data_IF_149817103431
#
_entry.id   IF_149817103431
#
_cell.length_a   1.000
_cell.length_b   1.000
_cell.length_c   1.000
_cell.angle_alpha   90.00
_cell.angle_beta   90.00
_cell.angle_gamma   90.00
#
_symmetry.space_group_name_H-M   'P 1'
#
loop_
_entity.id
_entity.type
_entity.pdbx_description
1 polymer ?
#
# COMPACT_ATOMS: atom_id res chain seq x y z
N UNK A 1 -30.71 13.02 -46.61
CA UNK A 1 -30.98 13.65 -45.04
C UNK A 1 -30.14 12.28 -44.67
N UNK A 2 -29.24 12.47 -43.77
CA UNK A 2 -28.57 11.84 -42.31
C UNK A 2 -27.42 11.97 -42.24
N UNK A 3 -26.74 13.70 -42.41
CA UNK A 3 -25.36 14.26 -42.07
C UNK A 3 -25.11 14.39 -40.60
N UNK A 4 -26.42 14.53 -40.43
CA UNK A 4 -26.62 14.75 -38.47
C UNK A 4 -26.65 13.64 -37.59
N UNK A 5 -27.10 12.08 -38.16
CA UNK A 5 -26.87 11.03 -37.93
C UNK A 5 -25.50 10.54 -37.78
N UNK A 6 -24.41 10.53 -39.26
CA UNK A 6 -23.10 10.41 -39.37
C UNK A 6 -22.54 11.26 -38.27
N UNK A 7 -22.48 12.57 -37.95
CA UNK A 7 -22.10 13.54 -36.87
C UNK A 7 -22.10 13.05 -35.58
N UNK A 8 -23.45 12.44 -35.03
CA UNK A 8 -23.79 11.85 -33.97
C UNK A 8 -22.88 10.28 -33.32
N UNK A 9 -22.80 9.76 -34.49
CA UNK A 9 -21.99 8.38 -34.67
C UNK A 9 -20.68 8.70 -34.46
N UNK A 10 -20.12 9.72 -35.05
CA UNK A 10 -18.54 10.19 -34.73
C UNK A 10 -18.32 10.98 -33.62
N UNK A 11 -19.32 11.75 -32.79
CA UNK A 11 -19.24 12.36 -31.69
C UNK A 11 -19.32 11.30 -30.44
N UNK A 12 -20.50 10.10 -30.85
CA UNK A 12 -20.08 9.16 -29.86
C UNK A 12 -18.95 8.30 -30.16
N UNK A 13 -18.31 7.60 -30.69
CA UNK A 13 -17.27 7.32 -31.27
C UNK A 13 -15.83 8.23 -31.02
N UNK A 14 -15.70 9.52 -30.64
CA UNK A 14 -15.00 10.14 -30.26
C UNK A 14 -14.85 10.08 -28.74
N UNK A 15 -16.05 10.37 -27.94
CA UNK A 15 -16.21 10.45 -26.62
C UNK A 15 -15.89 8.89 -26.11
N UNK A 16 -16.32 7.67 -26.77
CA UNK A 16 -15.83 6.52 -26.52
C UNK A 16 -14.23 6.18 -26.07
N UNK A 17 -13.60 6.58 -27.30
CA UNK A 17 -11.88 6.86 -27.66
C UNK A 17 -11.53 7.33 -26.47
N UNK A 18 -11.82 8.74 -25.97
CA UNK A 18 -11.49 9.73 -25.16
C UNK A 18 -11.81 9.04 -23.68
N UNK A 19 -12.83 8.59 -23.08
CA UNK A 19 -13.16 8.04 -22.05
C UNK A 19 -12.18 6.40 -22.04
N UNK A 20 -12.01 5.93 -22.82
CA UNK A 20 -11.12 4.83 -23.14
C UNK A 20 -9.95 4.63 -22.48
N UNK A 21 -9.42 6.05 -22.92
CA UNK A 21 -8.36 6.18 -22.76
C UNK A 21 -7.59 7.03 -21.41
N UNK A 22 -8.74 6.88 -20.66
CA UNK A 22 -8.57 7.14 -19.41
C UNK A 22 -9.23 6.64 -17.94
N UNK A 23 -9.06 5.15 -18.01
CA UNK A 23 -9.03 4.50 -16.90
C UNK A 23 -7.93 4.42 -15.83
N UNK A 24 -8.02 5.43 -15.04
CA UNK A 24 -7.70 5.94 -13.60
C UNK A 24 -7.67 4.62 -12.93
N UNK A 25 -6.88 3.34 -13.48
CA UNK A 25 -6.94 2.08 -12.29
C UNK A 25 -6.36 2.81 -10.87
N UNK A 26 -7.47 3.16 -10.00
CA UNK A 26 -6.77 3.49 -8.48
C UNK A 26 -6.28 1.58 -7.98
N UNK A 27 -5.24 1.96 -7.43
CA UNK A 27 -4.05 1.01 -7.45
C UNK A 27 -4.67 0.85 -5.97
N UNK A 28 -5.39 0.06 -5.44
CA UNK A 28 -5.96 -1.13 -3.87
C UNK A 28 -4.78 -1.68 -3.28
N UNK A 29 -3.79 -0.99 -2.15
CA UNK A 29 -2.38 -1.37 -1.43
C UNK A 29 -3.13 -1.98 -0.88
N UNK A 30 -3.65 -3.77 -1.19
CA UNK A 30 -3.77 -4.46 -0.06
C UNK A 30 -2.41 -5.51 0.27
N UNK A 31 -2.33 -5.96 1.58
CA UNK A 31 -1.30 -6.20 2.07
C UNK A 31 -1.80 -8.20 1.78
N UNK A 32 -0.55 -8.80 1.40
CA UNK A 32 -0.55 -10.49 1.52
C UNK A 32 -0.75 -11.34 3.17
N UNK A 33 -1.39 -12.22 2.57
CA UNK A 33 -1.49 -13.03 3.97
C UNK A 33 -0.57 -13.13 4.62
N UNK A 34 0.78 -13.46 4.18
CA UNK A 34 1.80 -13.44 5.01
C UNK A 34 2.07 -12.79 5.94
N UNK A 35 1.95 -10.95 5.76
CA UNK A 35 1.78 -9.94 6.55
C UNK A 35 0.33 -9.87 7.59
N UNK A 36 -0.72 -10.27 6.86
CA UNK A 36 -1.75 -10.01 7.74
C UNK A 36 -1.84 -11.58 8.78
N UNK A 37 -1.64 -12.53 8.73
CA UNK A 37 -1.70 -13.72 9.75
C UNK A 37 -0.62 -12.94 11.42
N UNK A 38 0.55 -12.81 10.94
CA UNK A 38 1.25 -12.16 11.88
C UNK A 38 0.36 -10.49 12.67
N UNK A 39 0.06 -9.89 11.85
CA UNK A 39 -0.60 -8.53 12.25
C UNK A 39 -1.71 -9.31 13.40
N UNK A 40 -2.24 -10.32 13.06
CA UNK A 40 -3.44 -10.52 13.74
C UNK A 40 -2.84 -11.55 14.93
N UNK A 41 -1.72 -12.04 15.22
CA UNK A 41 -1.43 -12.13 16.41
C UNK A 41 -0.35 -11.62 17.11
N UNK A 42 0.25 -10.15 16.54
CA UNK A 42 0.53 -8.92 17.09
C UNK A 42 -0.69 -8.42 17.81
N UNK A 43 -2.21 -8.10 17.39
CA UNK A 43 -2.99 -7.90 18.17
C UNK A 43 -3.55 -8.56 19.08
N UNK A 44 -3.50 -9.89 18.99
CA UNK A 44 -4.02 -11.06 20.30
C UNK A 44 -2.73 -10.91 21.34
N UNK A 45 -1.30 -10.66 20.87
CA UNK A 45 -0.16 -10.22 22.11
C UNK A 45 -0.58 -9.24 22.71
N UNK A 46 -0.65 -7.64 22.26
CA UNK A 46 -0.96 -6.89 22.61
C UNK A 46 -2.13 -7.23 23.38
N UNK A 47 -3.74 -7.57 22.88
CA UNK A 47 -4.78 -7.88 24.13
C UNK A 47 -4.31 -8.68 25.38
N UNK A 48 -2.82 -9.52 25.34
CA UNK A 48 -2.64 -10.05 26.59
C UNK A 48 -1.52 -9.82 27.07
N UNK A 49 -0.77 -9.36 26.79
CA UNK A 49 0.63 -8.31 27.27
C UNK A 49 0.80 -6.69 27.27
N UNK A 50 -0.13 -6.23 26.36
CA UNK A 50 -0.07 -5.02 25.92
C UNK A 50 1.54 -4.92 25.24
N UNK A 51 1.63 -2.84 25.14
CA UNK A 51 2.92 -2.63 24.33
C UNK A 51 2.74 -2.69 22.77
N UNK A 52 3.33 -1.75 21.80
CA UNK A 52 3.08 -1.18 20.66
C UNK A 52 2.39 -0.48 20.55
N UNK A 53 1.94 0.32 19.51
CA UNK A 53 1.22 1.62 19.12
C UNK A 53 0.67 1.19 17.42
N UNK A 54 0.06 2.48 16.74
CA UNK A 54 -0.40 2.07 15.55
C UNK A 54 -1.68 0.94 15.56
N UNK A 55 -2.60 0.33 16.38
CA UNK A 55 -3.62 -0.34 16.38
C UNK A 55 -4.28 0.04 15.17
N UNK A 56 -4.45 1.21 15.15
CA UNK A 56 -5.33 0.87 13.44
C UNK A 56 -5.00 0.61 12.06
N UNK A 57 -3.78 0.76 12.13
CA UNK A 57 -3.19 -0.09 10.98
C UNK A 57 -3.02 -0.83 10.97
N UNK A 58 -2.78 -1.92 12.42
CA UNK A 58 -2.93 -2.84 12.60
C UNK A 58 -4.02 -4.04 12.15
N UNK A 59 -4.81 -3.51 12.60
CA UNK A 59 -6.33 -4.19 12.43
C UNK A 59 -6.59 -3.84 10.91
N UNK A 60 -6.07 -2.71 10.06
CA UNK A 60 -6.32 -3.03 8.71
C UNK A 60 -5.62 -3.67 7.61
N UNK A 61 -4.29 -4.01 8.51
CA UNK A 61 -3.20 -4.66 7.88
C UNK A 61 -4.11 -6.43 8.23
N UNK A 62 -4.49 -6.87 8.92
CA UNK A 62 -4.92 -8.10 9.84
C UNK A 62 -6.29 -8.70 8.91
N UNK A 63 -7.25 -7.17 8.95
CA UNK A 63 -8.33 -7.31 8.18
C UNK A 63 -8.48 -7.35 6.47
N UNK A 64 -6.98 -7.05 6.17
CA UNK A 64 -6.33 -7.03 4.28
C UNK A 64 -7.37 -5.98 4.00
N UNK A 65 -7.50 -4.76 4.56
CA UNK A 65 -8.31 -3.65 4.26
C UNK A 65 -7.64 -2.86 3.05
N UNK A 66 -7.96 -2.07 2.37
CA UNK A 66 -7.14 -0.91 1.39
C UNK A 66 -6.10 -0.43 2.33
N UNK A 67 -4.91 -0.24 2.23
CA UNK A 67 -3.95 1.03 2.57
C UNK A 67 -3.86 2.31 1.70
N UNK A 68 -3.30 2.77 2.77
CA UNK A 68 -3.07 4.92 1.65
C UNK A 68 -1.53 4.44 1.48
N UNK A 69 -1.49 5.58 0.61
CA UNK A 69 0.61 5.59 0.35
C UNK A 69 1.26 5.79 1.85
N UNK A 70 0.56 6.89 2.78
CA UNK A 70 0.53 6.92 3.35
C UNK A 70 0.83 6.30 5.12
N UNK A 71 0.20 5.24 4.76
CA UNK A 71 0.24 3.82 5.54
C UNK A 71 1.36 3.15 4.84
N UNK A 72 1.93 2.87 3.68
CA UNK A 72 3.03 1.81 3.18
C UNK A 72 3.87 3.01 4.09
N UNK A 73 4.08 4.34 4.13
CA UNK A 73 5.54 4.69 4.18
C UNK A 73 5.33 4.84 5.69
N UNK A 74 4.66 4.86 6.71
CA UNK A 74 4.75 4.95 8.22
C UNK A 74 5.07 3.75 8.47
N UNK A 75 4.54 2.12 7.58
CA UNK A 75 5.26 0.74 7.34
C UNK A 75 6.81 1.23 7.45
N UNK A 76 7.25 1.34 6.37
CA UNK A 76 8.64 1.76 6.02
C UNK A 76 9.22 2.28 6.84
N UNK A 77 8.98 3.44 7.73
CA UNK A 77 9.50 4.23 8.44
C UNK A 77 10.00 3.46 10.13
N UNK A 78 8.48 2.66 9.95
CA UNK A 78 8.64 2.42 11.44
C UNK A 78 9.54 0.91 11.58
N UNK A 79 9.78 0.33 10.38
CA UNK A 79 10.35 -0.74 10.35
C UNK A 79 12.11 -0.85 9.87
N UNK A 80 12.36 0.64 9.97
CA UNK A 80 13.71 1.66 9.36
C UNK A 80 13.91 1.35 10.88
N UNK A 81 13.06 2.27 11.80
CA UNK A 81 13.75 3.02 13.06
C UNK A 81 14.00 1.77 14.29
N UNK A 82 13.00 0.42 13.94
CA UNK A 82 12.69 -0.21 14.84
C UNK A 82 13.31 -1.89 14.63
N UNK A 83 14.19 -1.53 14.01
CA UNK A 83 15.45 -2.56 13.30
C UNK A 83 16.18 -3.26 14.69
N UNK A 84 16.69 -2.06 16.09
CA UNK A 84 16.86 -2.87 16.88
C UNK A 84 16.27 -3.71 17.78
N UNK A 85 15.12 -3.59 18.03
CA UNK A 85 13.95 -4.69 18.28
C UNK A 85 13.74 -5.84 18.23
N UNK A 86 14.41 -6.31 17.42
CA UNK A 86 15.18 -7.46 16.89
C UNK A 86 16.22 -8.43 17.75
N UNK A 87 16.74 -7.59 18.43
CA UNK A 87 17.81 -7.82 19.39
C UNK A 87 17.24 -8.23 20.67
N UNK A 88 15.92 -7.78 20.85
CA UNK A 88 15.35 -7.83 22.67
C UNK A 88 15.02 -9.03 23.20
N UNK A 89 15.38 -9.03 24.14
CA UNK A 89 15.18 -10.36 25.18
C UNK A 89 13.69 -10.94 24.81
N UNK A 90 13.54 -11.85 24.31
CA UNK A 90 11.81 -12.72 24.33
C UNK A 90 11.69 -12.44 22.75
N UNK A 91 12.25 -11.54 21.98
CA UNK A 91 12.23 -11.72 20.70
C UNK A 91 11.84 -13.45 20.12
N UNK A 92 10.13 -13.34 19.63
CA UNK A 92 10.13 -15.00 18.80
C UNK A 92 9.25 -15.58 20.44
N UNK A 93 9.09 -15.20 21.64
CA UNK A 93 8.42 -15.96 22.56
C UNK A 93 7.11 -15.64 22.99
N UNK A 94 6.32 -16.33 22.32
CA UNK A 94 4.49 -16.31 22.55
C UNK A 94 4.28 -16.30 24.24
N UNK A 95 5.14 -16.47 25.47
CA UNK A 95 5.07 -16.97 26.60
C UNK A 95 5.18 -15.51 27.42
N UNK A 96 6.20 -15.29 27.11
CA UNK A 96 7.00 -13.97 27.36
C UNK A 96 7.99 -13.16 26.20
N UNK A 97 6.35 -12.16 25.30
CA UNK A 97 6.85 -11.57 24.37
C UNK A 97 7.84 -10.20 25.10
N UNK A 98 8.93 -10.19 24.00
CA UNK A 98 9.45 -8.55 24.05
C UNK A 98 8.54 -7.55 23.41
N UNK A 99 8.43 -6.35 23.95
CA UNK A 99 7.71 -5.52 23.27
C UNK A 99 7.87 -5.10 21.77
N UNK A 100 9.14 -4.89 21.41
CA UNK A 100 9.93 -5.38 20.02
C UNK A 100 9.01 -6.18 19.04
N UNK A 101 9.06 -7.21 19.84
CA UNK A 101 8.12 -8.42 18.67
C UNK A 101 6.56 -8.20 18.40
N UNK A 102 6.36 -7.65 19.74
CA UNK A 102 4.76 -7.12 19.77
C UNK A 102 4.87 -6.10 18.63
N UNK A 103 5.24 -5.44 18.64
CA UNK A 103 5.39 -4.05 18.03
C UNK A 103 5.43 -4.17 16.54
N UNK A 104 6.15 -5.43 15.78
CA UNK A 104 6.83 -5.70 14.95
C UNK A 104 5.43 -6.83 14.19
N UNK A 105 4.96 -7.63 15.08
CA UNK A 105 4.04 -7.95 14.63
C UNK A 105 2.62 -7.29 14.38
N UNK A 106 2.47 -6.83 15.08
CA UNK A 106 1.22 -5.25 14.87
C UNK A 106 1.19 -5.24 13.10
N UNK A 107 2.27 -5.08 12.35
CA UNK A 107 2.78 -4.46 11.11
C UNK A 107 3.21 -5.26 10.32
N UNK A 108 2.72 -6.78 10.77
CA UNK A 108 3.35 -7.75 9.68
C UNK A 108 4.38 -8.37 9.39
N UNK A 109 5.31 -8.72 10.79
CA UNK A 109 6.51 -9.18 10.61
C UNK A 109 7.10 -8.77 9.28
N UNK A 110 8.67 -9.42 9.07
CA UNK A 110 9.52 -9.23 8.19
C UNK A 110 8.38 -9.64 6.91
N UNK A 111 7.22 -10.04 6.75
CA UNK A 111 6.54 -9.95 5.52
C UNK A 111 5.99 -8.76 5.37
N UNK A 112 5.80 -8.29 6.26
CA UNK A 112 4.39 -7.25 6.42
C UNK A 112 6.23 -6.00 5.75
N UNK A 113 7.35 -5.81 6.51
CA UNK A 113 8.12 -5.11 6.14
C UNK A 113 8.84 -5.40 4.41
N UNK A 114 8.92 -6.37 4.19
CA UNK A 114 9.53 -6.28 2.39
C UNK A 114 8.30 -6.05 1.66
N UNK A 115 7.12 -6.20 1.88
CA UNK A 115 5.90 -5.90 1.07
C UNK A 115 5.85 -4.42 0.84
N UNK A 116 6.17 -3.74 2.21
CA UNK A 116 5.97 -2.23 2.44
C UNK A 116 6.76 -1.64 1.22
N UNK A 117 8.29 -2.04 1.63
CA UNK A 117 9.28 -1.21 0.84
C UNK A 117 8.69 -1.61 -0.48
N UNK A 118 8.80 -2.74 -1.31
CA UNK A 118 8.48 -2.94 -2.58
C UNK A 118 7.58 -2.16 -2.76
N UNK A 119 6.49 -1.87 -1.98
CA UNK A 119 5.55 -1.25 -2.52
C UNK A 119 5.49 -0.06 -3.06
N UNK A 120 6.00 0.76 -1.61
CA UNK A 120 6.36 1.80 -2.03
C UNK A 120 8.02 2.26 -3.35
N UNK A 121 8.70 1.63 -3.58
CA UNK A 121 9.15 0.95 -4.81
C UNK A 121 8.28 0.93 -6.27
N UNK A 122 7.67 0.74 -6.01
CA UNK A 122 6.49 0.26 -7.21
C UNK A 122 5.82 1.54 -7.52
N UNK A 123 5.09 2.00 -6.49
CA UNK A 123 4.22 3.62 -6.58
C UNK A 123 5.34 4.63 -7.25
N UNK A 124 6.27 4.69 -6.38
CA UNK A 124 7.58 5.72 -6.64
C UNK A 124 7.88 5.77 -8.12
N UNK A 125 8.29 3.99 -8.58
CA UNK A 125 8.43 4.13 -9.99
C UNK A 125 7.25 4.24 -10.89
N UNK A 126 6.35 4.26 -10.79
CA UNK A 126 4.87 4.08 -11.78
C UNK A 126 4.74 5.67 -10.99
N UNK A 127 5.25 6.61 -10.49
CA UNK A 127 4.73 7.90 -10.45
C UNK A 127 6.15 9.14 -10.72
N UNK A 128 6.79 8.38 -11.06
CA UNK A 128 8.13 9.11 -12.26
C UNK A 128 8.04 8.63 -13.83
N UNK A 129 7.57 7.41 -13.91
CA UNK A 129 6.87 7.10 -15.45
C UNK A 129 5.57 8.35 -15.99
N UNK A 130 4.36 8.41 -15.24
CA UNK A 130 3.86 9.21 -14.78
C UNK A 130 3.90 10.76 -15.37
N UNK A 131 4.98 11.79 -14.82
CA UNK A 131 5.90 12.71 -14.50
C UNK A 131 6.53 12.69 -15.85
N UNK A 132 7.29 12.02 -16.46
CA UNK A 132 8.13 12.31 -17.91
C UNK A 132 7.17 12.04 -18.88
N UNK A 133 6.11 11.30 -19.09
CA UNK A 133 5.01 11.28 -19.68
C UNK A 133 4.53 12.43 -20.11
N UNK A 134 4.09 13.26 -18.70
CA UNK A 134 3.25 14.55 -18.54
C UNK A 134 4.31 16.05 -19.26
N UNK A 135 5.77 15.32 -18.98
CA UNK A 135 6.51 16.66 -19.16
C UNK A 135 7.01 16.47 -20.83
N UNK A 136 7.21 15.43 -21.38
CA UNK A 136 7.12 14.81 -23.18
C UNK A 136 5.90 15.43 -23.71
N UNK A 137 4.84 15.04 -23.25
CA UNK A 137 3.46 15.54 -23.82
C UNK A 137 3.48 17.25 -23.80
N UNK A 138 4.45 18.08 -22.66
CA UNK A 138 4.00 19.61 -23.23
C UNK A 138 5.02 20.43 -23.83
N UNK A 139 5.90 19.33 -24.33
CA UNK A 139 7.20 19.64 -25.31
C UNK A 139 7.10 19.87 -26.60
N UNK A 140 5.37 19.07 -27.31
CA UNK A 140 5.05 19.22 -28.45
C UNK A 140 4.30 19.59 -28.84
N UNK A 141 3.67 20.85 -28.56
CA UNK A 141 3.39 22.02 -29.41
C UNK A 141 3.83 22.64 -29.91
N UNK A 142 3.75 23.19 -31.34
CA UNK A 142 4.91 24.40 -31.79
C UNK A 142 3.67 25.34 -31.81
#
# INVERSE_FOLDING_TARGET
>A
MNTLFFQAQLIMLHLSLLTAESEVREIELIVPPAASMPALRGLALHKKFGGGKNLTLAEAIAQQKPLTLEDINTMVDFFEKFKPDMDDPGWYNPEKPSVGWIRWSLMGDQSGKMWSIETKKMVEEGLKDKSIKMTEKKRSLP
#
